data_IF_375581755798
#
_entry.id   IF_375581755798
#
_cell.length_a   1.000
_cell.length_b   1.000
_cell.length_c   1.000
_cell.angle_alpha   90.00
_cell.angle_beta   90.00
_cell.angle_gamma   90.00
#
_symmetry.space_group_name_H-M   'P 1'
#
loop_
_entity.id
_entity.type
_entity.pdbx_description
1 polymer ?
#
# COMPACT_ATOMS: atom_id res chain seq x y z
N UNK A 1 24.14 5.17 2.32
CA UNK A 1 24.55 4.18 3.15
C UNK A 1 24.19 4.95 4.79
N UNK A 2 23.04 4.70 5.43
CA UNK A 2 22.68 5.22 6.74
C UNK A 2 22.00 3.92 7.48
N UNK A 3 22.70 2.70 7.35
CA UNK A 3 21.84 1.79 7.47
C UNK A 3 21.56 0.80 8.57
N UNK A 4 22.74 1.46 9.74
CA UNK A 4 23.22 0.30 10.75
C UNK A 4 22.76 1.60 11.84
N UNK A 5 22.38 2.34 11.81
CA UNK A 5 22.27 3.41 13.58
C UNK A 5 21.31 4.34 13.28
N UNK A 6 20.45 4.06 13.14
CA UNK A 6 19.17 5.02 12.77
C UNK A 6 17.82 4.23 13.55
N UNK A 7 17.87 2.66 13.84
CA UNK A 7 16.67 1.65 14.90
C UNK A 7 16.49 2.29 15.89
N UNK A 8 17.23 3.13 16.56
CA UNK A 8 17.06 3.19 18.00
C UNK A 8 17.33 3.97 18.45
N UNK A 9 17.05 5.62 17.78
CA UNK A 9 16.46 6.86 18.29
C UNK A 9 15.28 7.38 17.35
N UNK A 10 14.35 8.24 17.74
CA UNK A 10 13.13 9.07 17.39
C UNK A 10 13.75 10.10 16.16
N UNK A 11 12.94 10.32 15.56
CA UNK A 11 13.78 11.40 14.54
C UNK A 11 12.17 12.31 13.68
N UNK A 12 12.41 13.49 13.22
CA UNK A 12 11.38 14.48 12.70
C UNK A 12 12.11 14.15 11.39
N UNK A 13 10.44 14.06 10.76
CA UNK A 13 10.25 14.31 9.45
C UNK A 13 9.27 15.59 8.67
N UNK A 14 9.62 15.78 7.66
CA UNK A 14 8.61 16.80 7.02
C UNK A 14 7.79 16.38 6.31
N UNK A 15 6.43 17.01 6.41
CA UNK A 15 5.25 16.45 5.58
C UNK A 15 4.56 17.51 5.19
N UNK A 16 4.84 18.11 3.85
CA UNK A 16 4.84 19.42 3.46
C UNK A 16 5.73 20.49 4.56
N UNK A 17 4.36 21.37 4.85
CA UNK A 17 4.69 22.37 5.67
C UNK A 17 4.75 22.37 7.28
N UNK A 18 4.49 21.09 8.05
CA UNK A 18 4.15 20.27 9.13
C UNK A 18 5.83 18.73 9.29
N UNK A 19 5.78 19.24 10.00
CA UNK A 19 6.77 17.76 10.28
C UNK A 19 5.91 16.96 11.42
N UNK A 20 6.52 15.42 11.10
CA UNK A 20 6.13 14.18 11.72
C UNK A 20 6.94 13.76 13.03
N UNK A 21 6.97 13.07 14.00
CA UNK A 21 7.48 12.61 15.03
C UNK A 21 7.64 10.90 14.42
N UNK A 22 8.91 10.28 14.36
CA UNK A 22 8.83 9.13 13.78
C UNK A 22 9.50 8.31 15.08
N UNK A 23 8.64 7.26 15.55
CA UNK A 23 9.13 6.98 16.67
C UNK A 23 9.46 5.07 16.80
N UNK A 24 10.00 4.70 17.18
CA UNK A 24 10.22 3.24 17.45
C UNK A 24 9.49 2.81 18.64
N UNK A 25 8.75 1.98 18.38
CA UNK A 25 8.05 1.52 19.61
C UNK A 25 8.40 0.79 20.80
N UNK A 26 9.54 0.44 20.41
CA UNK A 26 10.38 -0.14 22.09
C UNK A 26 11.41 1.28 22.89
N UNK A 27 10.76 2.59 22.19
CA UNK A 27 11.25 3.58 22.90
C UNK A 27 9.67 4.94 23.04
N UNK A 28 9.00 4.31 23.46
CA UNK A 28 7.77 5.06 23.32
C UNK A 28 7.43 6.07 24.37
N UNK A 29 8.09 5.87 25.32
CA UNK A 29 7.42 7.05 26.18
C UNK A 29 8.33 8.21 25.97
N UNK A 30 9.93 7.66 25.74
CA UNK A 30 10.97 8.77 25.00
C UNK A 30 10.47 9.78 23.95
N UNK A 31 10.01 8.74 23.32
CA UNK A 31 9.60 9.48 22.10
C UNK A 31 8.47 10.23 22.16
N UNK A 32 7.36 10.14 22.99
CA UNK A 32 6.49 10.88 23.10
C UNK A 32 6.92 12.11 24.14
N UNK A 33 7.70 12.34 24.91
CA UNK A 33 8.06 12.86 25.88
C UNK A 33 8.67 14.46 24.75
N UNK A 34 9.09 13.73 23.65
CA UNK A 34 9.73 15.21 22.37
C UNK A 34 8.23 16.22 21.96
N UNK A 35 7.08 15.45 22.20
CA UNK A 35 5.85 16.26 21.11
C UNK A 35 5.63 17.43 22.59
N UNK A 36 4.93 18.30 22.13
CA UNK A 36 4.53 19.28 22.77
C UNK A 36 3.48 18.80 23.78
N UNK A 37 3.22 19.04 25.01
CA UNK A 37 2.44 18.73 25.66
C UNK A 37 0.65 18.70 25.37
N UNK A 38 0.53 19.87 24.09
CA UNK A 38 -0.73 19.74 23.70
C UNK A 38 -1.62 18.77 22.99
N UNK A 39 -0.30 18.03 22.23
CA UNK A 39 -0.64 16.58 21.77
C UNK A 39 -0.34 15.66 21.80
N UNK A 40 0.55 15.50 23.42
CA UNK A 40 0.90 14.40 24.22
C UNK A 40 -0.05 13.81 24.58
N UNK A 41 -1.12 14.17 25.10
CA UNK A 41 -2.80 13.74 25.49
C UNK A 41 -3.40 13.08 24.21
N UNK A 42 -3.31 13.21 23.00
CA UNK A 42 -4.33 12.63 22.06
C UNK A 42 -3.55 11.37 21.27
N UNK A 43 -2.03 11.07 21.94
CA UNK A 43 -1.03 10.15 21.86
C UNK A 43 -1.25 9.03 23.20
N UNK A 44 -1.17 9.34 24.24
CA UNK A 44 -1.55 9.08 25.54
C UNK A 44 -2.95 8.52 25.80
N UNK A 45 -3.73 8.53 25.22
CA UNK A 45 -5.49 8.03 25.32
C UNK A 45 -5.48 7.33 24.17
N UNK A 46 -4.39 6.85 23.56
CA UNK A 46 -4.74 5.64 22.40
C UNK A 46 -3.26 4.48 23.05
N UNK A 47 -4.10 3.25 23.11
CA UNK A 47 -3.41 2.22 23.32
C UNK A 47 -2.54 1.76 22.37
N UNK A 48 -1.81 2.60 22.30
CA UNK A 48 -0.35 2.44 21.30
C UNK A 48 0.00 1.08 21.10
N UNK A 49 0.75 0.35 22.20
CA UNK A 49 1.13 -1.27 22.34
C UNK A 49 0.05 -1.88 21.95
N UNK A 50 -0.97 -2.24 22.00
CA UNK A 50 -2.20 -2.71 21.54
C UNK A 50 -2.72 -3.05 19.98
N UNK A 51 -2.88 -1.54 19.51
CA UNK A 51 -2.96 -1.48 18.61
C UNK A 51 -1.66 -1.39 17.30
N UNK A 52 -0.74 -1.68 18.10
CA UNK A 52 0.39 -1.69 16.96
C UNK A 52 1.17 -3.34 16.79
N UNK A 53 0.37 -4.56 18.06
CA UNK A 53 0.94 -5.95 18.68
C UNK A 53 1.17 -6.76 17.09
N UNK A 54 0.59 -6.26 15.79
CA UNK A 54 1.03 -7.23 15.25
C UNK A 54 1.19 -6.09 13.87
N UNK A 55 1.31 -5.07 13.64
CA UNK A 55 1.53 -4.40 12.64
C UNK A 55 2.82 -3.53 12.61
N UNK A 56 3.34 -3.75 11.35
CA UNK A 56 4.60 -2.91 11.58
C UNK A 56 4.79 -1.53 11.48
N UNK A 57 4.10 -0.55 11.22
CA UNK A 57 3.98 0.57 11.47
C UNK A 57 2.02 1.02 11.57
N UNK A 58 1.90 2.13 12.19
CA UNK A 58 0.99 3.11 12.72
C UNK A 58 1.33 4.51 12.66
N UNK A 59 0.23 5.45 12.20
CA UNK A 59 0.06 6.82 12.20
C UNK A 59 -0.98 7.07 13.18
N UNK A 60 -0.70 8.55 13.99
CA UNK A 60 -1.26 9.26 14.16
C UNK A 60 -1.38 10.59 14.24
N UNK A 61 -2.69 11.09 13.25
CA UNK A 61 -2.83 12.44 12.81
C UNK A 61 -3.08 13.18 13.43
N UNK A 62 -2.68 14.84 13.90
CA UNK A 62 -3.01 15.60 14.53
C UNK A 62 -3.26 17.03 13.86
N UNK A 63 -4.51 17.53 14.41
CA UNK A 63 -4.77 19.11 14.15
C UNK A 63 -4.32 19.75 14.85
N UNK A 64 -2.90 19.96 14.55
CA UNK A 64 -1.89 20.74 14.73
C UNK A 64 -1.59 21.99 13.73
N UNK A 65 -1.26 23.12 13.89
CA UNK A 65 -0.60 24.31 13.02
C UNK A 65 0.70 23.56 12.43
N UNK A 66 1.27 22.81 13.48
CA UNK A 66 3.14 22.89 13.25
C UNK A 66 3.02 21.55 12.85
N UNK A 67 2.36 20.55 13.28
CA UNK A 67 2.65 19.41 13.04
C UNK A 67 1.60 18.21 12.49
N UNK A 68 1.94 17.33 11.96
CA UNK A 68 1.40 16.49 11.24
C UNK A 68 0.82 14.90 11.54
N UNK A 69 1.57 14.64 12.44
CA UNK A 69 1.36 13.76 13.47
C UNK A 69 2.73 12.82 13.63
N UNK A 70 2.41 11.46 14.42
CA UNK A 70 3.71 10.85 15.11
C UNK A 70 3.57 9.40 14.06
N UNK A 71 4.26 8.68 13.79
CA UNK A 71 4.11 7.50 13.19
C UNK A 71 5.01 6.43 14.04
N UNK A 72 4.64 5.40 14.66
CA UNK A 72 5.21 4.76 15.43
C UNK A 72 5.52 3.43 14.48
N UNK A 73 7.11 2.97 14.46
CA UNK A 73 7.62 1.70 13.89
C UNK A 73 7.76 0.54 14.96
N UNK A 74 7.22 -0.54 14.32
CA UNK A 74 7.26 -1.82 14.88
C UNK A 74 8.80 -2.89 14.12
N UNK A 75 10.32 -2.98 14.33
CA UNK A 75 10.56 -3.53 13.58
C UNK A 75 10.87 -4.80 13.47
N UNK A 76 10.22 -5.20 15.31
CA UNK A 76 10.18 -6.30 15.52
C UNK A 76 9.31 -7.56 14.74
N UNK A 77 8.13 -6.48 14.48
CA UNK A 77 6.63 -7.46 13.58
C UNK A 77 7.27 -7.64 12.14
N UNK A 78 8.03 -7.04 11.15
CA UNK A 78 8.68 -6.50 10.47
C UNK A 78 8.67 -7.86 9.46
N UNK A 79 7.81 -8.92 8.51
CA UNK A 79 7.96 -9.81 8.10
C UNK A 79 9.14 -9.74 6.99
N UNK A 80 10.20 -10.45 6.72
CA UNK A 80 10.81 -10.77 5.57
C UNK A 80 10.01 -11.07 4.38
N UNK A 81 9.43 -11.98 4.51
CA UNK A 81 8.39 -12.03 3.14
C UNK A 81 6.51 -11.92 3.50
N UNK A 82 5.79 -12.80 2.30
CA UNK A 82 4.43 -12.52 1.86
C UNK A 82 4.28 -13.85 1.48
N UNK A 83 3.58 -14.86 1.87
CA UNK A 83 3.24 -15.47 0.68
C UNK A 83 1.97 -16.09 0.67
N UNK A 84 1.29 -16.93 -0.32
CA UNK A 84 0.14 -16.93 -0.16
C UNK A 84 -0.42 -18.82 -1.20
N UNK A 85 -1.11 -19.47 -0.45
CA UNK A 85 -1.44 -20.82 -1.16
C UNK A 85 -2.92 -20.51 -2.37
N UNK A 86 -2.46 -20.94 -3.43
CA UNK A 86 -3.46 -20.47 -4.63
C UNK A 86 -3.83 -21.85 -5.31
N UNK A 87 -4.39 -22.45 -5.37
CA UNK A 87 -4.67 -23.91 -6.04
C UNK A 87 -3.60 -24.54 -5.64
N UNK A 88 -3.55 -24.86 -4.83
CA UNK A 88 -2.31 -25.67 -4.26
C UNK A 88 -0.98 -25.43 -4.77
N UNK A 89 -0.55 -23.91 -5.33
CA UNK A 89 0.38 -23.77 -5.68
C UNK A 89 0.91 -22.12 -4.56
N UNK A 90 2.60 -22.25 -4.09
CA UNK A 90 2.77 -21.57 -2.99
C UNK A 90 3.36 -20.12 -4.04
N UNK A 91 2.65 -18.93 -3.92
CA UNK A 91 2.96 -17.94 -4.21
C UNK A 91 4.10 -16.92 -3.39
N UNK A 92 5.42 -16.74 -3.49
CA UNK A 92 6.15 -16.21 -2.50
C UNK A 92 6.81 -14.95 -2.35
N UNK A 93 6.33 -13.76 -2.24
CA UNK A 93 7.00 -12.66 -2.32
C UNK A 93 8.23 -12.15 -1.09
N UNK A 94 9.53 -11.88 -1.47
CA UNK A 94 10.76 -11.68 -0.38
C UNK A 94 10.33 -10.55 -0.66
N UNK A 95 10.28 -9.47 0.88
CA UNK A 95 10.36 -7.89 1.09
C UNK A 95 12.07 -7.60 1.29
N UNK A 96 12.32 -6.60 0.32
CA UNK A 96 13.27 -5.96 0.40
C UNK A 96 13.01 -4.54 0.57
N UNK A 97 13.49 -4.24 2.04
CA UNK A 97 13.17 -2.97 2.79
C UNK A 97 11.45 -2.63 3.57
N UNK A 98 11.22 -3.77 4.02
CA UNK A 98 9.99 -3.83 4.22
C UNK A 98 9.23 -2.46 5.80
N UNK A 99 10.11 -2.33 6.45
CA UNK A 99 9.41 -1.63 7.35
C UNK A 99 10.23 -0.41 6.79
N UNK A 100 10.41 0.01 5.88
CA UNK A 100 11.15 1.44 5.01
C UNK A 100 9.40 1.80 3.84
N UNK A 101 9.05 0.26 3.76
CA UNK A 101 7.91 1.04 2.68
C UNK A 101 6.74 1.40 3.21
N UNK A 102 6.28 0.38 5.01
CA UNK A 102 5.46 0.75 5.57
C UNK A 102 5.75 2.15 6.22
N UNK A 103 6.87 2.58 7.10
CA UNK A 103 7.12 4.16 7.14
C UNK A 103 6.52 5.41 6.11
N UNK A 104 7.00 4.68 4.94
CA UNK A 104 6.56 5.57 3.90
C UNK A 104 5.16 5.66 3.65
N UNK A 105 4.44 4.51 3.69
CA UNK A 105 3.09 4.02 3.40
C UNK A 105 2.30 5.07 4.79
N UNK A 106 2.79 4.87 6.15
CA UNK A 106 2.35 6.01 7.44
C UNK A 106 2.47 7.40 7.01
N UNK A 107 3.43 8.04 6.26
CA UNK A 107 4.11 9.05 6.12
C UNK A 107 3.18 9.58 4.88
N UNK A 108 2.51 8.63 3.66
CA UNK A 108 1.23 8.98 2.64
C UNK A 108 0.18 9.22 3.32
N UNK A 109 -0.69 8.58 4.68
CA UNK A 109 -1.76 8.99 5.47
C UNK A 109 -1.71 10.44 5.74
N UNK A 110 -0.39 10.88 6.25
CA UNK A 110 -0.05 12.17 6.87
C UNK A 110 -0.24 13.14 5.39
N UNK A 111 0.49 13.07 4.43
CA UNK A 111 0.28 13.51 2.54
C UNK A 111 -1.31 13.46 2.35
N UNK A 112 -1.84 12.55 2.58
CA UNK A 112 -2.88 12.67 2.28
C UNK A 112 -3.77 13.70 2.85
N UNK A 113 -3.90 14.11 3.90
CA UNK A 113 -4.37 15.27 5.08
C UNK A 113 -4.09 16.47 4.36
N UNK A 114 -2.65 16.45 3.77
CA UNK A 114 -2.52 18.30 3.49
C UNK A 114 -2.65 18.24 2.22
N UNK A 115 -2.86 17.25 1.51
CA UNK A 115 -2.20 17.35 0.16
C UNK A 115 -3.55 16.67 -1.01
N UNK A 116 -4.38 15.42 -0.41
CA UNK A 116 -4.76 14.51 -1.49
C UNK A 116 -6.06 15.32 -1.10
N UNK A 117 -6.63 15.33 0.03
CA UNK A 117 -7.86 15.90 0.69
C UNK A 117 -7.98 17.50 -0.05
N UNK A 118 -6.99 17.83 0.27
CA UNK A 118 -6.81 19.51 -0.33
C UNK A 118 -7.43 19.53 -2.15
N UNK A 119 -6.68 18.72 -2.62
CA UNK A 119 -6.73 18.63 -4.44
C UNK A 119 -8.41 17.80 -4.60
N UNK A 120 -8.80 16.53 -4.38
CA UNK A 120 -10.22 16.05 -4.39
C UNK A 120 -11.48 17.30 -4.09
N UNK A 121 -10.99 17.96 -3.03
CA UNK A 121 -12.07 19.51 -2.26
C UNK A 121 -13.20 18.39 -1.63
N UNK A 122 -12.82 17.37 -1.27
CA UNK A 122 -13.62 15.97 -0.62
C UNK A 122 -12.84 15.54 1.02
N UNK A 123 -12.96 15.10 1.72
CA UNK A 123 -12.91 13.67 2.45
C UNK A 123 -12.31 12.34 1.85
N UNK A 124 -11.76 11.95 1.93
CA UNK A 124 -11.53 10.39 1.70
C UNK A 124 -12.27 9.46 1.77
N UNK A 125 -12.50 8.53 1.06
CA UNK A 125 -13.05 7.50 1.81
C UNK A 125 -11.73 6.91 2.28
N UNK A 126 -12.26 5.69 3.40
CA UNK A 126 -11.02 4.79 3.48
C UNK A 126 -10.17 3.94 2.84
N UNK A 127 -10.51 3.61 1.82
CA UNK A 127 -9.80 3.08 0.62
C UNK A 127 -9.60 3.87 -0.47
N UNK A 128 -9.47 5.20 -0.29
CA UNK A 128 -8.97 6.14 -1.15
C UNK A 128 -7.45 6.69 0.13
N UNK A 129 -7.81 6.92 1.66
CA UNK A 129 -6.77 6.71 2.40
C UNK A 129 -5.97 5.87 2.27
N UNK A 130 -5.87 4.34 1.67
CA UNK A 130 -4.55 3.26 1.50
C UNK A 130 -4.64 3.48 0.58
N UNK A 131 -5.14 3.72 -0.83
CA UNK A 131 -4.76 3.72 -2.20
C UNK A 131 -3.85 5.13 -1.84
N UNK A 132 -4.13 6.01 -1.46
CA UNK A 132 -3.34 7.29 -1.87
C UNK A 132 -2.17 7.10 -1.12
N UNK A 133 -1.73 6.81 0.07
CA UNK A 133 -0.88 6.45 1.00
C UNK A 133 0.11 5.31 0.44
N UNK A 134 -0.26 4.84 -0.07
CA UNK A 134 0.44 3.67 -1.45
C UNK A 134 1.23 4.43 -2.48
N UNK A 135 0.07 5.52 -2.86
CA UNK A 135 0.57 6.60 -4.36
C UNK A 135 2.04 6.94 -3.24
N UNK A 136 1.95 7.38 -2.27
CA UNK A 136 2.92 8.31 -1.96
C UNK A 136 4.40 7.63 -1.73
N UNK A 137 4.17 6.14 -1.27
CA UNK A 137 4.64 5.17 -1.08
C UNK A 137 5.80 4.84 -2.62
N UNK A 138 5.10 4.80 -3.47
CA UNK A 138 5.62 5.06 -4.75
C UNK A 138 6.61 5.87 -5.34
N UNK A 139 5.99 7.30 -5.21
CA UNK A 139 7.00 8.36 -5.57
C UNK A 139 8.10 8.82 -4.26
N UNK A 140 7.98 8.36 -2.69
CA UNK A 140 9.10 8.53 -2.42
C UNK A 140 10.30 6.75 -2.65
N UNK A 141 9.93 6.14 -2.69
CA UNK A 141 10.42 4.80 -3.15
C UNK A 141 11.59 4.99 -4.34
N UNK A 142 10.29 5.54 -5.41
CA UNK A 142 11.43 5.74 -6.49
C UNK A 142 12.29 7.05 -6.70
N UNK A 143 12.42 8.19 -5.52
CA UNK A 143 13.07 9.27 -5.31
C UNK A 143 14.11 9.19 -4.41
N UNK A 144 14.00 7.98 -3.83
CA UNK A 144 15.18 7.86 -2.71
C UNK A 144 15.81 6.72 -3.93
N UNK A 145 15.22 5.14 -4.80
CA UNK A 145 15.87 4.37 -5.00
C UNK A 145 16.12 4.73 -6.29
N UNK A 146 15.41 5.59 -7.23
CA UNK A 146 15.78 5.83 -8.63
C UNK A 146 15.11 4.36 -9.34
N UNK A 147 14.16 4.15 -8.74
CA UNK A 147 13.70 2.32 -9.28
C UNK A 147 12.08 2.47 -8.94
N UNK A 148 11.32 1.79 -9.58
CA UNK A 148 10.69 1.40 -9.37
C UNK A 148 10.36 -0.20 -8.71
N UNK A 149 11.38 -1.00 -8.83
CA UNK A 149 11.62 -1.99 -8.11
C UNK A 149 10.52 -2.41 -6.68
N UNK A 150 10.81 -1.27 -5.57
CA UNK A 150 10.08 -0.95 -4.61
C UNK A 150 8.48 -0.66 -4.75
N UNK A 151 7.90 -0.33 -5.44
CA UNK A 151 7.12 0.20 -6.32
C UNK A 151 6.59 -1.09 -6.52
N UNK A 152 6.69 -1.86 -7.17
CA UNK A 152 6.33 -2.97 -7.96
C UNK A 152 6.16 -4.00 -6.38
N UNK A 153 7.12 -4.38 -6.06
CA UNK A 153 6.79 -4.87 -4.66
C UNK A 153 5.30 -4.82 -3.63
N UNK A 154 5.84 -3.08 -3.43
CA UNK A 154 4.23 -2.86 -2.81
C UNK A 154 3.04 -3.51 -3.62
N UNK A 155 2.94 -3.03 -5.29
CA UNK A 155 1.69 -3.62 -5.46
C UNK A 155 1.71 -5.32 -5.80
N UNK A 156 2.49 -6.40 -5.44
CA UNK A 156 2.34 -7.51 -5.43
C UNK A 156 2.19 -7.58 -3.66
N UNK A 157 2.76 -7.43 -2.84
CA UNK A 157 2.23 -7.37 -1.67
C UNK A 157 0.61 -7.14 -1.62
N UNK A 158 0.49 -6.23 -2.08
CA UNK A 158 -1.10 -5.70 -2.07
C UNK A 158 -1.88 -6.97 -2.41
N UNK A 159 -1.46 -7.67 -3.51
CA UNK A 159 -2.69 -8.42 -3.79
C UNK A 159 -2.35 -9.70 -3.14
N UNK A 160 -0.89 -9.99 -2.97
CA UNK A 160 -1.09 -11.27 -1.94
C UNK A 160 -2.11 -10.82 -0.24
N UNK A 161 -1.68 -9.78 -0.21
CA UNK A 161 -2.73 -9.28 1.06
C UNK A 161 -4.39 -9.81 0.95
N UNK A 162 -4.52 -9.33 -0.22
CA UNK A 162 -6.50 -9.41 -0.15
C UNK A 162 -6.37 -10.90 -1.08
N UNK A 163 -5.60 -11.84 -1.21
CA UNK A 163 -5.69 -13.24 -1.92
C UNK A 163 -5.96 -13.85 -0.21
N UNK A 164 -4.92 -13.27 0.80
CA UNK A 164 -4.75 -14.03 2.25
C UNK A 164 -5.70 -13.71 3.35
N UNK A 165 -6.23 -12.38 2.82
CA UNK A 165 -7.19 -11.86 4.60
C UNK A 165 -8.11 -10.91 3.94
N UNK A 166 -9.37 -11.17 4.39
CA UNK A 166 -10.33 -10.32 3.67
C UNK A 166 -10.61 -9.17 4.28
N UNK A 167 -10.13 -8.87 5.54
CA UNK A 167 -9.96 -7.58 6.13
C UNK A 167 -9.33 -6.98 5.65
N UNK A 168 -8.63 -6.91 4.28
CA UNK A 168 -7.48 -6.57 3.50
C UNK A 168 -8.11 -5.43 2.22
N UNK A 169 -9.06 -6.10 2.52
CA UNK A 169 -9.78 -5.41 1.09
C UNK A 169 -9.95 -3.71 1.22
N UNK A 170 -9.80 -2.90 2.28
CA UNK A 170 -10.07 -1.58 2.34
C UNK A 170 -8.48 -0.86 1.69
N UNK A 171 -7.76 -2.20 1.84
CA UNK A 171 -6.15 -1.67 1.77
C UNK A 171 -5.65 -2.16 0.64
N UNK A 172 -6.83 -2.71 -0.23
CA UNK A 172 -6.31 -3.04 -1.95
C UNK A 172 -6.25 -1.98 -3.21
N UNK A 173 -5.02 -1.42 -2.78
CA UNK A 173 -4.56 0.23 -3.64
C UNK A 173 -4.60 -0.51 -5.01
N UNK A 174 -4.20 -1.77 -5.50
CA UNK A 174 -3.79 -2.73 -6.90
C UNK A 174 -4.38 -1.79 -7.72
N UNK A 175 -5.46 -1.25 -8.19
CA UNK A 175 -6.44 -0.55 -9.32
C UNK A 175 -5.30 0.64 -9.49
N UNK A 176 -5.59 1.97 -8.44
CA UNK A 176 -4.57 2.93 -8.20
C UNK A 176 -2.40 2.73 -8.54
N UNK A 177 -2.42 1.42 -8.06
CA UNK A 177 -1.06 1.38 -8.39
C UNK A 177 -1.02 0.39 -9.90
N UNK A 178 -1.51 -0.25 -10.06
CA UNK A 178 -2.00 -1.06 -11.84
C UNK A 178 -1.79 0.66 -12.46
N UNK A 179 -2.34 1.64 -12.48
CA UNK A 179 -2.79 2.87 -13.14
C UNK A 179 -1.13 3.21 -13.23
N UNK A 180 -0.57 3.43 -12.11
CA UNK A 180 0.38 4.03 -12.07
C UNK A 180 1.66 3.30 -12.69
N UNK A 181 1.80 2.29 -12.54
CA UNK A 181 3.20 1.46 -13.12
C UNK A 181 2.67 1.26 -14.28
N UNK A 182 2.17 1.04 -14.71
CA UNK A 182 1.53 0.95 -16.35
C UNK A 182 1.59 2.57 -17.37
N UNK A 183 1.92 3.35 -16.90
CA UNK A 183 1.80 4.80 -17.43
C UNK A 183 2.88 5.71 -17.00
N UNK A 184 3.73 5.59 -16.17
CA UNK A 184 4.71 6.03 -15.26
C UNK A 184 6.03 5.15 -15.16
N UNK A 185 7.21 5.68 -15.96
CA UNK A 185 8.31 4.64 -15.92
C UNK A 185 9.26 5.72 -14.60
N UNK A 186 10.51 5.47 -13.63
CA UNK A 186 10.90 5.87 -13.09
C UNK A 186 11.38 7.52 -13.21
N UNK A 187 11.84 7.61 -14.53
CA UNK A 187 12.16 8.81 -15.14
C UNK A 187 11.26 9.96 -14.98
N UNK A 188 9.77 9.25 -15.45
CA UNK A 188 8.94 9.90 -15.46
C UNK A 188 8.32 10.48 -14.33
N UNK A 189 8.42 10.09 -13.00
CA UNK A 189 7.96 9.72 -11.40
C UNK A 189 9.00 11.28 -10.84
N UNK A 190 10.51 11.23 -11.63
CA UNK A 190 11.32 12.14 -10.64
C UNK A 190 11.53 12.86 -11.63
N UNK A 191 10.96 13.49 -12.69
CA UNK A 191 10.48 14.55 -13.34
C UNK A 191 9.89 15.74 -12.47
N UNK A 192 8.84 15.43 -12.03
CA UNK A 192 7.88 15.70 -10.88
C UNK A 192 8.81 16.20 -9.25
N UNK A 193 8.89 17.78 -9.76
CA UNK A 193 9.25 18.28 -8.80
C UNK A 193 9.68 17.95 -6.98
N UNK A 194 8.11 17.70 -7.11
CA UNK A 194 7.08 17.86 -5.84
C UNK A 194 6.26 16.59 -5.75
N UNK A 195 5.49 15.98 -4.80
CA UNK A 195 4.83 15.04 -4.44
C UNK A 195 3.43 15.55 -5.09
N UNK A 196 2.83 16.77 -4.57
CA UNK A 196 1.90 17.42 -5.14
C UNK A 196 1.57 17.73 -6.32
N UNK A 197 2.96 17.74 -7.14
CA UNK A 197 2.73 17.81 -8.89
C UNK A 197 2.04 16.55 -9.37
N UNK A 198 3.03 15.12 -8.95
CA UNK A 198 2.80 13.99 -9.03
C UNK A 198 1.27 13.66 -8.96
N UNK A 199 0.51 14.34 -7.69
CA UNK A 199 -0.38 13.59 -7.49
C UNK A 199 -1.72 14.58 -8.16
N UNK A 200 -1.52 15.45 -8.19
CA UNK A 200 -2.32 16.46 -9.04
C UNK A 200 -2.54 16.34 -10.77
N UNK A 201 -1.24 15.70 -11.33
CA UNK A 201 -1.23 14.94 -12.82
C UNK A 201 -1.84 13.66 -12.80
N UNK A 202 -1.77 12.71 -11.83
CA UNK A 202 -2.41 11.73 -11.62
C UNK A 202 -3.96 11.73 -11.61
N UNK A 203 -4.41 12.59 -10.99
CA UNK A 203 -5.37 12.80 -10.42
C UNK A 203 -6.60 13.48 -11.70
N UNK A 204 -5.61 13.88 -12.27
CA UNK A 204 -6.16 14.32 -13.87
C UNK A 204 -6.92 13.02 -14.38
N UNK A 205 -5.80 12.09 -15.27
CA UNK A 205 -5.99 11.24 -15.49
C UNK A 205 -6.59 9.94 -14.99
N UNK A 206 -6.39 9.85 -14.17
CA UNK A 206 -6.97 8.07 -13.14
C UNK A 206 -8.23 8.77 -12.38
N UNK A 207 -9.20 7.67 -13.49
CA UNK A 207 -10.65 7.39 -12.64
C UNK A 207 -10.71 6.49 -11.71
N UNK A 208 -10.77 7.02 -10.33
CA UNK A 208 -11.09 5.47 -9.58
C UNK A 208 -12.08 4.58 -9.75
N UNK A 209 -12.30 3.48 -9.06
CA UNK A 209 -12.85 2.52 -9.30
C UNK A 209 -14.57 3.07 -9.24
N UNK A 210 -15.38 2.84 -9.23
CA UNK A 210 -16.63 3.17 -8.72
C UNK A 210 -16.59 2.36 -7.09
N UNK A 211 -18.26 2.74 -6.70
CA UNK A 211 -18.36 2.35 -5.21
C UNK A 211 -18.40 0.77 -5.49
N UNK A 212 -19.49 0.67 -7.29
CA UNK A 212 -20.20 -1.21 -7.60
C UNK A 212 -19.26 -1.73 -8.21
N UNK A 213 -17.96 -1.17 -8.53
CA UNK A 213 -16.94 -2.09 -9.19
C UNK A 213 -15.90 -2.42 -8.28
N UNK A 214 -16.11 -1.74 -6.84
CA UNK A 214 -15.33 -2.10 -5.33
C UNK A 214 -16.33 -3.27 -5.33
N UNK A 215 -17.00 -3.12 -4.73
CA UNK A 215 -17.90 -4.30 -4.08
C UNK A 215 -18.09 -5.66 -5.23
N UNK A 216 -18.26 -5.35 -6.67
CA UNK A 216 -17.84 -6.31 -7.06
C UNK A 216 -16.35 -7.02 -7.20
N UNK A 217 -15.54 -6.29 -6.81
CA UNK A 217 -13.91 -7.18 -7.28
C UNK A 217 -13.87 -7.64 -5.61
N UNK A 218 -14.41 -6.93 -4.78
CA UNK A 218 -14.36 -8.12 -3.24
C UNK A 218 -15.27 -9.12 -3.67
N UNK A 219 -15.97 -9.53 -3.70
CA UNK A 219 -17.23 -10.29 -3.83
C UNK A 219 -16.42 -11.63 -5.04
N UNK A 220 -15.56 -10.88 -6.15
CA UNK A 220 -14.84 -11.94 -7.11
C UNK A 220 -13.64 -12.51 -6.21
N UNK A 221 -12.90 -11.96 -5.80
CA UNK A 221 -11.67 -11.94 -4.86
C UNK A 221 -12.37 -12.87 -3.71
N UNK A 222 -13.58 -12.68 -3.36
CA UNK A 222 -14.16 -13.51 -2.10
C UNK A 222 -14.35 -14.96 -2.29
N UNK A 223 -14.88 -14.86 -3.44
CA UNK A 223 -15.24 -16.14 -4.54
C UNK A 223 -14.42 -17.25 -4.70
N UNK A 224 -13.18 -16.62 -5.29
CA UNK A 224 -11.95 -16.99 -5.83
C UNK A 224 -10.94 -17.40 -4.75
N UNK A 225 -11.00 -16.62 -3.75
CA UNK A 225 -9.81 -16.86 -2.55
C UNK A 225 -10.38 -17.27 -1.41
N UNK A 226 -11.33 -17.22 -1.03
CA UNK A 226 -11.91 -17.29 0.61
C UNK A 226 -12.85 -18.03 0.94
N UNK A 227 -13.66 -18.54 -0.36
CA UNK A 227 -14.70 -19.35 0.05
C UNK A 227 -14.97 -20.64 -0.73
N UNK A 228 -14.83 -21.58 0.17
CA UNK A 228 -14.78 -22.91 -0.52
C UNK A 228 -16.13 -23.57 -1.74
N UNK A 229 -16.81 -22.47 -2.10
CA UNK A 229 -17.95 -22.75 -3.27
C UNK A 229 -17.11 -23.15 -4.35
N UNK A 230 -18.06 -24.64 -4.65
CA UNK A 230 -17.63 -25.06 -5.76
C UNK A 230 -18.13 -24.53 -6.70
N UNK A 231 -19.85 -23.43 -6.38
CA UNK A 231 -20.55 -23.23 -7.84
C UNK A 231 -20.25 -22.20 -8.36
N UNK A 232 -20.34 -23.29 -9.77
CA UNK A 232 -20.03 -22.74 -10.85
C UNK A 232 -19.05 -21.23 -11.85
N UNK A 233 -17.89 -21.26 -10.68
CA UNK A 233 -16.56 -20.54 -10.61
C UNK A 233 -16.45 -20.00 -11.71
N UNK A 234 -16.59 -20.05 -13.12
CA UNK A 234 -16.50 -19.44 -14.13
C UNK A 234 -17.43 -18.62 -14.78
N UNK A 235 -18.89 -18.55 -14.29
CA UNK A 235 -19.75 -17.38 -14.94
C UNK A 235 -20.04 -16.64 -13.71
N UNK A 236 -19.43 -16.71 -12.11
CA UNK A 236 -19.96 -15.63 -11.01
C UNK A 236 -19.00 -14.14 -11.64
N UNK A 237 -19.67 -13.59 -11.56
CA UNK A 237 -19.26 -11.90 -11.91
C UNK A 237 -17.81 -12.15 -13.09
N UNK A 238 -18.64 -12.59 -13.72
CA UNK A 238 -17.73 -12.88 -15.41
C UNK A 238 -17.36 -11.69 -16.16
N UNK A 239 -18.01 -10.74 -16.17
CA UNK A 239 -17.65 -9.43 -16.68
C UNK A 239 -16.42 -8.50 -16.01
N UNK A 240 -16.54 -9.07 -14.70
CA UNK A 240 -14.98 -8.45 -14.02
C UNK A 240 -13.40 -9.35 -13.97
N UNK A 241 -13.44 -10.76 -14.83
CA UNK A 241 -12.66 -11.63 -14.76
C UNK A 241 -12.13 -10.66 -15.36
N UNK A 242 -11.89 -10.60 -16.35
CA UNK A 242 -10.58 -9.65 -17.35
C UNK A 242 -10.02 -8.67 -16.70
N UNK A 243 -10.81 -7.57 -16.50
CA UNK A 243 -10.30 -6.28 -15.39
C UNK A 243 -9.29 -6.79 -14.27
N UNK A 244 -9.76 -7.99 -13.58
CA UNK A 244 -9.29 -8.74 -12.27
C UNK A 244 -7.99 -9.70 -13.31
N UNK A 245 -7.79 -9.95 -13.82
CA UNK A 245 -6.60 -10.89 -14.46
C UNK A 245 -6.04 -9.50 -14.55
N UNK A 246 -6.01 -8.73 -15.19
CA UNK A 246 -4.90 -7.76 -15.52
C UNK A 246 -4.67 -7.60 -14.46
N UNK A 247 -5.22 -6.76 -12.90
CA UNK A 247 -4.42 -6.58 -11.92
C UNK A 247 -3.63 -7.63 -11.19
N UNK A 248 -3.92 -8.57 -11.54
CA UNK A 248 -3.57 -10.08 -11.13
C UNK A 248 -2.66 -10.72 -11.43
N UNK A 249 -2.25 -10.88 -12.76
CA UNK A 249 -0.86 -10.99 -13.74
C UNK A 249 0.21 -10.66 -13.57
N UNK A 250 0.28 -9.58 -13.38
CA UNK A 250 1.67 -9.08 -13.07
C UNK A 250 2.34 -9.59 -11.91
N UNK A 251 1.88 -9.82 -10.56
CA UNK A 251 1.86 -10.32 -9.79
C UNK A 251 2.23 -11.88 -9.87
N UNK A 252 1.63 -12.67 -10.52
CA UNK A 252 1.90 -14.17 -11.00
C UNK A 252 2.55 -14.34 -11.93
N UNK A 253 3.44 -13.77 -13.10
CA UNK A 253 4.11 -13.70 -13.96
C UNK A 253 5.63 -13.34 -13.01
N UNK A 254 5.48 -12.34 -11.73
CA UNK A 254 6.64 -11.75 -11.60
C UNK A 254 7.20 -13.21 -10.29
N UNK A 255 6.42 -13.55 -9.34
CA UNK A 255 6.43 -14.70 -8.39
C UNK A 255 6.31 -16.09 -8.86
N UNK A 256 5.81 -16.38 -9.86
CA UNK A 256 6.24 -18.03 -10.56
C UNK A 256 6.71 -17.90 -12.06
N UNK A 257 7.14 -19.27 -12.70
CA UNK A 257 7.12 -19.32 -13.76
C UNK A 257 6.16 -19.10 -14.49
N UNK A 258 6.71 -18.70 -15.96
CA UNK A 258 4.95 -17.92 -16.64
C UNK A 258 4.28 -19.29 -17.02
N UNK A 259 4.67 -20.73 -16.89
CA UNK A 259 3.66 -22.12 -17.35
C UNK A 259 3.38 -22.02 -15.84
N UNK A 260 3.48 -21.74 -14.89
CA UNK A 260 2.86 -21.95 -13.61
C UNK A 260 1.46 -20.48 -13.20
N UNK A 261 2.01 -19.45 -13.72
CA UNK A 261 1.35 -18.11 -13.86
C UNK A 261 -0.51 -18.47 -14.61
N UNK A 262 0.34 -18.81 -15.96
CA UNK A 262 -0.85 -19.15 -17.02
C UNK A 262 -1.70 -20.35 -16.07
N UNK A 263 -1.05 -21.48 -15.69
CA UNK A 263 -1.72 -22.24 -15.41
C UNK A 263 -2.74 -21.83 -14.10
N UNK A 264 -2.33 -21.28 -13.53
CA UNK A 264 -3.13 -20.38 -12.18
C UNK A 264 -4.59 -19.51 -12.74
N UNK A 265 -4.17 -18.51 -13.59
CA UNK A 265 -4.93 -17.46 -14.04
C UNK A 265 -6.19 -18.60 -14.71
N UNK A 266 -5.59 -19.45 -15.52
CA UNK A 266 -6.50 -20.56 -16.02
C UNK A 266 -7.65 -21.37 -15.42
N UNK A 267 -7.25 -21.57 -14.09
CA UNK A 267 -7.69 -22.76 -13.13
C UNK A 267 -8.53 -22.40 -12.59
N UNK A 268 -8.17 -20.53 -11.90
CA UNK A 268 -9.32 -19.32 -11.59
C UNK A 268 -10.20 -19.16 -12.47
N UNK A 269 -9.92 -19.01 -13.58
CA UNK A 269 -10.88 -18.67 -15.05
C UNK A 269 -10.65 -17.32 -15.34
N UNK A 270 -9.65 -16.79 -15.16
CA UNK A 270 -8.94 -15.29 -15.48
C UNK A 270 -8.54 -15.37 -16.78
N UNK A 271 -9.06 -14.88 -17.81
CA UNK A 271 -8.37 -14.53 -18.81
C UNK A 271 -6.91 -14.23 -19.19
N UNK A 272 -6.09 -14.66 -19.93
CA UNK A 272 -4.58 -14.07 -20.02
C UNK A 272 -5.19 -12.66 -21.10
N UNK A 273 -4.65 -11.50 -20.17
CA UNK A 273 -4.67 -10.47 -21.08
C UNK A 273 -3.74 -11.06 -22.48
N UNK A 274 -4.35 -10.16 -23.56
CA UNK A 274 -3.38 -10.53 -24.57
C UNK A 274 -2.46 -10.05 -25.18
N UNK A 275 -1.90 -8.84 -24.49
CA UNK A 275 -0.65 -7.81 -24.32
C UNK A 275 -0.21 -7.48 -23.04
N UNK A 276 0.69 -8.29 -22.23
CA UNK A 276 1.62 -8.01 -21.47
C UNK A 276 2.84 -8.69 -22.26
N UNK A 277 3.68 -8.05 -22.70
CA UNK A 277 5.46 -7.68 -22.59
C UNK A 277 5.86 -7.16 -21.74
N UNK A 278 5.88 -7.16 -20.31
CA UNK A 278 6.77 -6.68 -19.47
C UNK A 278 8.09 -7.63 -19.20
N UNK A 279 9.07 -6.22 -18.97
CA UNK A 279 10.65 -6.79 -19.09
C UNK A 279 10.96 -7.46 -17.52
#
# INVERSE_FOLDING_TARGET
>A
MLSGLLLTASFWVNIEDKQALICNINRLSECIQQLPTSVQQTVSSQNIAHNMAFRDAMVISFKDKTLSGVIFLNPKATASEVYSFIEGSKVQLKLKQPLQLSLWHEQGHLQNNQIIAPLLKRPLTKSEHESFADLYTVWESVNKTKSLELAWQQYHRRNLNVINQESDYSHWSVPLLYYVLEHYNAEDILAFPSYTEFASDLLIHYSPLSQDERREFRSLIKHLFHSHSTFNQRRYLSWRREKFSAYLAPTLDALLDKKQARTLLKSLALPLANNLNHP
#
